data_IF_762857260999
#
_entry.id   IF_762857260999
#
_cell.length_a   1.000
_cell.length_b   1.000
_cell.length_c   1.000
_cell.angle_alpha   90.00
_cell.angle_beta   90.00
_cell.angle_gamma   90.00
#
_symmetry.space_group_name_H-M   'P 1'
#
loop_
_entity.id
_entity.type
_entity.pdbx_description
1 polymer ?
#
# COMPACT_ATOMS: atom_id res chain seq x y z
N UNK A 1 6.88 17.83 -14.90
CA UNK A 1 5.85 17.48 -15.67
C UNK A 1 4.79 16.23 -15.22
N UNK A 2 3.61 16.52 -15.15
CA UNK A 2 2.70 15.74 -14.44
C UNK A 2 2.09 14.76 -15.34
N UNK A 3 1.89 13.20 -15.46
CA UNK A 3 1.82 11.88 -16.57
C UNK A 3 -0.07 12.36 -17.06
N UNK A 4 0.00 12.96 -18.24
CA UNK A 4 -1.48 13.01 -18.96
C UNK A 4 -1.95 11.54 -18.87
N UNK A 5 -2.27 11.42 -17.81
CA UNK A 5 -3.01 9.82 -17.62
C UNK A 5 -4.80 10.04 -18.20
N UNK A 6 -4.94 8.93 -19.15
CA UNK A 6 -6.10 8.50 -19.42
C UNK A 6 -6.90 8.12 -18.25
N UNK A 7 -8.75 7.97 -18.38
CA UNK A 7 -8.83 7.55 -17.30
C UNK A 7 -9.05 6.06 -17.02
N UNK A 8 -8.95 5.55 -18.32
CA UNK A 8 -8.11 3.97 -17.95
C UNK A 8 -7.08 4.32 -16.72
N UNK A 9 -6.15 4.60 -16.97
CA UNK A 9 -4.71 4.69 -16.73
C UNK A 9 -5.08 5.27 -14.75
N UNK A 10 -6.00 6.37 -14.74
CA UNK A 10 -6.88 6.17 -13.50
C UNK A 10 -7.45 4.89 -12.73
N UNK A 11 -8.30 4.86 -13.63
CA UNK A 11 -8.47 3.92 -13.04
C UNK A 11 -8.06 2.55 -12.50
N UNK A 12 -6.99 2.08 -13.19
CA UNK A 12 -6.17 1.18 -12.75
C UNK A 12 -5.33 1.70 -11.38
N UNK A 13 -4.80 2.87 -12.10
CA UNK A 13 -4.27 3.76 -10.34
C UNK A 13 -5.05 3.68 -9.02
N UNK A 14 -6.10 3.80 -9.33
CA UNK A 14 -6.87 3.34 -8.17
C UNK A 14 -7.48 2.52 -7.67
N UNK A 15 -7.82 1.19 -8.38
CA UNK A 15 -7.23 -0.01 -8.12
C UNK A 15 -6.24 -0.70 -7.48
N UNK A 16 -5.38 -0.24 -7.84
CA UNK A 16 -4.00 -0.79 -7.21
C UNK A 16 -3.09 0.14 -5.92
N UNK A 17 -4.01 0.93 -5.94
CA UNK A 17 -4.19 2.22 -4.66
C UNK A 17 -5.14 1.02 -3.48
N UNK A 18 -6.08 0.82 -3.91
CA UNK A 18 -7.18 -0.34 -2.88
C UNK A 18 -6.50 -1.43 -2.93
N UNK A 19 -6.12 -2.10 -3.52
CA UNK A 19 -5.19 -3.36 -2.69
C UNK A 19 -4.18 -3.04 -2.25
N UNK A 20 -2.96 -1.94 -2.29
CA UNK A 20 -1.80 -1.89 -1.83
C UNK A 20 -1.99 -0.89 -0.18
N UNK A 21 -3.76 -0.96 -0.27
CA UNK A 21 -3.97 -0.30 0.96
C UNK A 21 -4.86 -1.22 2.10
N UNK A 22 -5.51 -2.14 1.64
CA UNK A 22 -5.90 -3.16 1.74
C UNK A 22 -4.83 -4.38 2.67
N UNK A 23 -3.79 -4.04 2.35
CA UNK A 23 -2.82 -5.14 2.40
C UNK A 23 -1.83 -4.63 3.61
N UNK A 24 -2.02 -3.43 3.57
CA UNK A 24 -1.20 -2.56 4.58
C UNK A 24 -1.37 -2.58 5.90
N UNK A 25 -3.23 -2.46 5.65
CA UNK A 25 -4.03 -2.61 6.94
C UNK A 25 -3.88 -3.74 7.47
N UNK A 26 -3.65 -4.93 6.87
CA UNK A 26 -3.86 -6.10 7.32
C UNK A 26 -2.70 -6.98 7.45
N UNK A 27 -1.70 -6.02 7.04
CA UNK A 27 -0.30 -6.38 7.77
C UNK A 27 0.28 -5.85 8.88
N UNK A 28 -0.95 -4.39 9.17
CA UNK A 28 -0.34 -3.60 10.39
C UNK A 28 -0.99 -4.63 11.36
N UNK A 29 -2.30 -5.20 10.96
CA UNK A 29 -3.10 -5.82 12.13
C UNK A 29 -2.26 -6.93 12.29
N UNK A 30 -1.69 -7.95 11.64
CA UNK A 30 -1.11 -8.78 12.12
C UNK A 30 0.36 -8.81 12.60
N UNK A 31 1.12 -7.60 12.40
CA UNK A 31 2.01 -6.84 13.30
C UNK A 31 1.56 -7.23 14.43
N UNK A 32 0.80 -6.97 15.17
CA UNK A 32 0.14 -6.19 16.08
C UNK A 32 -0.34 -7.68 17.04
N UNK A 33 -0.62 -8.61 16.69
CA UNK A 33 -1.35 -10.21 16.83
C UNK A 33 -0.62 -11.03 16.73
N UNK A 34 0.29 -11.00 15.93
CA UNK A 34 1.14 -12.29 16.12
C UNK A 34 2.19 -12.35 17.29
N UNK A 35 2.21 -13.46 17.73
CA UNK A 35 2.98 -13.84 18.92
C UNK A 35 4.49 -14.29 18.86
N UNK A 36 5.15 -14.57 17.71
CA UNK A 36 6.39 -14.29 17.21
C UNK A 36 6.98 -12.67 16.74
N UNK A 37 8.18 -13.12 17.15
CA UNK A 37 8.45 -11.34 17.44
C UNK A 37 8.96 -11.05 15.61
N UNK A 38 9.60 -12.29 15.59
CA UNK A 38 10.23 -11.99 14.19
C UNK A 38 8.90 -11.89 12.82
N UNK A 39 8.13 -12.49 13.03
CA UNK A 39 7.02 -12.30 11.81
C UNK A 39 6.38 -11.40 12.18
N UNK A 40 5.84 -10.66 13.32
CA UNK A 40 5.50 -9.77 13.76
C UNK A 40 6.09 -8.06 12.72
N UNK A 41 7.40 -8.45 13.28
CA UNK A 41 8.73 -6.88 12.48
C UNK A 41 7.98 -7.48 11.25
N UNK A 42 8.52 -8.77 10.29
CA UNK A 42 8.26 -8.62 9.28
C UNK A 42 7.00 -7.94 8.51
N UNK A 43 6.05 -8.43 9.08
CA UNK A 43 4.61 -7.76 8.71
C UNK A 43 4.54 -6.50 9.24
N UNK A 44 5.11 -5.66 10.11
CA UNK A 44 5.25 -4.56 9.98
C UNK A 44 6.09 -3.84 9.08
N UNK A 45 7.23 -4.29 8.81
CA UNK A 45 7.89 -4.29 7.42
C UNK A 45 7.22 -4.04 5.81
N UNK A 46 6.07 -4.99 5.88
CA UNK A 46 5.74 -5.18 4.85
C UNK A 46 4.31 -3.97 4.89
N UNK A 47 3.76 -3.94 6.38
CA UNK A 47 2.61 -2.56 6.25
C UNK A 47 3.44 -1.28 5.59
N UNK A 48 4.78 -1.24 5.81
CA UNK A 48 5.24 0.34 5.78
C UNK A 48 5.75 0.33 4.24
N UNK A 49 6.31 -0.86 4.13
CA UNK A 49 6.38 -0.87 2.16
C UNK A 49 4.89 -0.72 1.53
N UNK A 50 3.82 -1.60 1.56
CA UNK A 50 2.67 -0.93 1.28
C UNK A 50 1.98 0.55 1.27
N UNK A 51 2.24 1.11 2.52
CA UNK A 51 2.20 1.96 2.82
C UNK A 51 2.69 3.20 1.69
N UNK A 52 3.93 2.95 2.06
CA UNK A 52 5.10 3.70 0.71
C UNK A 52 4.37 3.59 -0.75
N UNK A 53 4.31 2.93 -1.25
CA UNK A 53 3.67 2.38 -2.08
C UNK A 53 2.39 3.29 -2.50
N UNK A 54 1.44 3.03 -2.05
CA UNK A 54 0.22 3.86 -2.07
C UNK A 54 0.75 5.52 -1.86
N UNK A 55 1.45 5.87 -0.88
CA UNK A 55 1.66 6.99 -1.18
C UNK A 55 2.39 7.61 -2.79
N UNK A 56 3.27 6.73 -2.96
CA UNK A 56 3.36 6.95 -4.57
C UNK A 56 2.48 6.92 -5.74
N UNK A 57 1.65 6.02 -5.64
CA UNK A 57 0.76 5.67 -6.83
C UNK A 57 -0.50 7.35 -6.14
N UNK A 58 -0.54 7.75 -4.77
CA UNK A 58 -1.42 8.86 -4.57
C UNK A 58 -0.33 9.87 -5.42
N UNK A 59 0.76 10.16 -5.14
CA UNK A 59 1.41 11.03 -5.52
C UNK A 59 1.39 11.13 -7.47
N UNK A 60 1.13 10.11 -8.13
CA UNK A 60 0.87 10.56 -9.43
C UNK A 60 -0.30 10.69 -9.78
N UNK A 61 -1.75 10.92 -9.19
CA UNK A 61 -2.70 11.50 -9.08
C UNK A 61 -3.18 12.90 -8.74
N UNK A 62 -2.36 13.30 -8.19
CA UNK A 62 -1.81 14.81 -7.42
C UNK A 62 -1.01 15.50 -8.01
#
# INVERSE_FOLDING_TARGET
>A
MQPKLTAKEVDFISDLMSMEESVAKKAKFYSSTLTDPKISSRMKEISENHAKRFANLLGLLQ
#
